data_IF_861370110702
#
_entry.id   IF_861370110702
#
_cell.length_a   1.000
_cell.length_b   1.000
_cell.length_c   1.000
_cell.angle_alpha   90.00
_cell.angle_beta   90.00
_cell.angle_gamma   90.00
#
_symmetry.space_group_name_H-M   'P 1'
#
loop_
_entity.id
_entity.type
_entity.pdbx_description
1 polymer ?
#
# COMPACT_ATOMS: atom_id res chain seq x y z
N UNK A 1 13.93 -9.89 11.16
CA UNK A 1 13.18 -8.71 12.14
C UNK A 1 12.22 -9.70 12.97
N UNK A 2 11.53 -9.63 13.16
CA UNK A 2 10.39 -10.11 13.80
C UNK A 2 10.21 -9.73 14.95
N UNK A 3 10.51 -8.89 15.42
CA UNK A 3 10.24 -8.21 16.21
C UNK A 3 9.55 -6.49 16.57
N UNK A 4 8.89 -6.33 17.35
CA UNK A 4 8.59 -4.94 17.58
C UNK A 4 9.53 -3.66 17.53
N UNK A 5 9.47 -2.75 16.10
CA UNK A 5 10.83 -2.22 16.20
C UNK A 5 9.64 -0.27 16.30
N UNK A 6 10.49 0.67 17.06
CA UNK A 6 9.91 1.95 16.65
C UNK A 6 10.70 3.00 16.01
N UNK A 7 10.17 3.82 15.09
CA UNK A 7 10.87 4.64 14.53
C UNK A 7 10.31 6.09 14.31
N UNK A 8 10.27 6.95 15.90
CA UNK A 8 9.99 8.48 15.82
C UNK A 8 8.67 8.07 15.97
N UNK A 9 7.96 7.36 16.69
CA UNK A 9 6.33 7.76 16.66
C UNK A 9 5.90 6.34 16.01
N UNK A 10 6.64 6.07 14.89
CA UNK A 10 5.84 4.61 14.20
C UNK A 10 5.80 3.51 15.07
N UNK A 11 5.33 2.46 14.98
CA UNK A 11 4.91 1.07 15.59
C UNK A 11 4.83 0.20 14.28
N UNK A 12 5.94 -0.79 14.28
CA UNK A 12 5.91 -2.20 13.62
C UNK A 12 5.86 -2.91 14.50
N UNK A 13 4.18 -3.40 14.66
CA UNK A 13 4.25 -4.92 14.94
C UNK A 13 4.97 -6.07 14.90
N UNK A 14 4.79 -7.04 16.18
CA UNK A 14 5.88 -7.88 15.62
C UNK A 14 5.74 -8.86 14.90
N UNK A 15 4.28 -9.20 14.55
CA UNK A 15 4.10 -10.20 13.04
C UNK A 15 4.09 -9.48 11.87
N UNK A 16 4.49 -7.95 11.61
CA UNK A 16 4.94 -7.10 10.20
C UNK A 16 6.31 -7.35 10.01
N UNK A 17 6.10 -7.41 8.67
CA UNK A 17 7.82 -7.77 7.75
C UNK A 17 7.76 -6.24 7.05
N UNK A 18 8.73 -5.90 7.33
CA UNK A 18 9.32 -4.59 6.70
C UNK A 18 10.36 -5.00 6.07
N UNK A 19 10.96 -5.52 5.05
CA UNK A 19 12.36 -5.58 3.79
C UNK A 19 12.50 -4.53 2.91
N UNK A 20 13.67 -4.13 2.86
CA UNK A 20 14.40 -3.32 1.70
C UNK A 20 13.22 -2.08 1.12
N UNK A 21 12.74 -1.38 2.30
CA UNK A 21 11.72 -0.35 2.49
C UNK A 21 12.21 0.56 3.44
N UNK A 22 11.92 2.21 3.14
CA UNK A 22 11.84 3.06 4.22
C UNK A 22 10.48 3.29 4.83
N UNK A 23 10.07 4.00 5.94
CA UNK A 23 9.12 4.01 6.57
C UNK A 23 9.35 5.28 7.40
N UNK A 24 8.71 6.33 7.02
CA UNK A 24 8.59 7.67 8.09
C UNK A 24 8.03 7.18 9.28
N UNK A 25 8.27 8.40 10.01
CA UNK A 25 7.40 8.58 11.48
C UNK A 25 6.62 8.75 11.05
N UNK A 26 5.45 7.96 12.41
CA UNK A 26 3.75 8.14 12.52
C UNK A 26 3.12 7.35 12.02
N UNK A 27 3.92 6.61 11.68
CA UNK A 27 3.30 5.14 10.96
C UNK A 27 3.20 3.92 11.79
N UNK A 28 1.95 3.39 11.38
CA UNK A 28 1.47 1.97 11.94
C UNK A 28 1.62 0.67 10.99
N UNK A 29 2.40 -0.14 11.02
CA UNK A 29 2.76 -0.84 10.32
C UNK A 29 2.22 -2.41 10.96
N UNK A 30 1.79 -2.97 10.19
CA UNK A 30 1.02 -4.36 11.43
C UNK A 30 1.03 -5.32 10.01
N UNK A 31 0.97 -4.98 8.44
CA UNK A 31 1.58 -5.77 7.48
C UNK A 31 2.72 -6.07 7.43
N UNK A 32 2.77 -6.44 5.56
CA UNK A 32 3.70 -7.01 4.80
C UNK A 32 4.29 -5.46 3.95
N UNK A 33 5.54 -5.00 4.25
CA UNK A 33 6.18 -3.70 3.19
C UNK A 33 7.60 -4.55 2.51
N UNK A 34 7.59 -4.30 1.46
CA UNK A 34 8.59 -4.68 0.53
C UNK A 34 9.25 -4.34 -0.84
N UNK A 35 10.25 -3.38 -0.52
CA UNK A 35 10.77 -2.25 -1.80
C UNK A 35 9.85 -1.59 -1.63
N UNK A 36 9.18 -0.58 -0.86
CA UNK A 36 8.34 0.06 -1.07
C UNK A 36 8.59 1.76 0.21
N UNK A 37 8.29 2.65 -0.56
CA UNK A 37 8.29 3.72 0.59
C UNK A 37 6.87 4.16 0.93
N UNK A 38 6.89 4.74 2.31
CA UNK A 38 5.88 4.87 3.33
C UNK A 38 6.14 6.28 4.14
N UNK A 39 5.64 7.41 3.48
CA UNK A 39 5.84 8.17 3.97
C UNK A 39 4.81 8.70 5.53
N UNK A 40 5.15 9.56 6.05
CA UNK A 40 3.93 9.77 7.35
C UNK A 40 3.03 9.60 7.75
N UNK A 41 2.81 9.16 8.58
CA UNK A 41 1.65 9.02 9.58
C UNK A 41 0.77 7.97 8.51
N UNK A 42 1.19 6.98 7.68
CA UNK A 42 0.48 6.49 7.42
C UNK A 42 0.00 4.62 7.50
N UNK A 43 -1.08 4.28 7.75
CA UNK A 43 -0.99 2.96 8.72
C UNK A 43 -1.19 1.63 7.76
N UNK A 44 -0.53 1.13 7.58
CA UNK A 44 -1.05 -0.88 6.89
C UNK A 44 -0.97 -1.75 7.88
N UNK A 45 -2.01 -1.99 7.73
CA UNK A 45 -2.87 -3.09 8.60
C UNK A 45 -2.68 -4.49 8.74
N UNK A 46 -2.76 -5.47 9.70
CA UNK A 46 -2.07 -6.86 9.72
C UNK A 46 -3.07 -7.82 8.34
N UNK A 47 -1.99 -7.80 7.96
CA UNK A 47 -2.49 -9.17 6.71
C UNK A 47 -2.63 -8.55 5.22
N UNK A 48 -2.44 -6.91 5.68
CA UNK A 48 -2.02 -5.96 4.28
C UNK A 48 -0.63 -6.50 3.57
N UNK A 49 -0.80 -6.33 2.68
CA UNK A 49 0.95 -6.42 1.63
C UNK A 49 1.40 -5.79 0.80
N UNK A 50 2.46 -4.75 1.05
CA UNK A 50 2.46 -3.42 -0.05
C UNK A 50 3.90 -4.06 -0.59
N UNK A 51 3.77 -3.88 -2.12
CA UNK A 51 5.45 -4.29 -2.80
C UNK A 51 5.56 -3.21 -3.83
N UNK A 52 7.05 -2.83 -4.12
CA UNK A 52 7.48 -1.92 -5.21
C UNK A 52 6.16 -0.65 -4.86
N UNK A 53 5.92 -0.12 -3.87
CA UNK A 53 5.10 0.56 -4.07
C UNK A 53 5.14 2.24 -3.54
N UNK A 54 4.83 3.19 -3.67
CA UNK A 54 5.03 4.54 -2.76
C UNK A 54 3.47 5.02 -1.96
N UNK A 55 3.72 4.68 -1.20
CA UNK A 55 2.71 5.52 0.08
C UNK A 55 3.02 6.94 0.13
N UNK A 56 1.57 8.01 -0.16
CA UNK A 56 2.00 9.10 0.16
C UNK A 56 1.48 9.26 2.03
N UNK A 57 1.64 10.99 2.23
CA UNK A 57 1.93 10.86 3.74
C UNK A 57 -0.32 11.16 3.99
N UNK A 58 -0.73 10.16 5.12
CA UNK A 58 -1.52 9.66 5.43
C UNK A 58 -2.24 8.41 4.99
N UNK A 59 -1.73 7.85 4.39
CA UNK A 59 -2.47 6.76 3.25
C UNK A 59 -2.95 5.57 4.32
N UNK A 60 -4.03 5.23 3.88
CA UNK A 60 -4.23 3.99 4.98
C UNK A 60 -4.58 2.49 3.70
N UNK A 61 -3.98 1.22 4.19
CA UNK A 61 -3.91 0.39 3.61
C UNK A 61 -4.79 -0.64 4.73
N UNK A 62 -5.56 -0.91 4.48
CA UNK A 62 -6.43 -1.79 5.25
C UNK A 62 -6.28 -3.46 5.25
N UNK A 63 -7.34 -4.07 6.28
CA UNK A 63 -6.73 -5.35 6.21
C UNK A 63 -6.74 -6.01 5.36
N UNK A 64 -5.33 -7.02 5.22
CA UNK A 64 -5.77 -7.76 3.82
C UNK A 64 -5.67 -7.34 2.78
N UNK A 65 -5.68 -6.13 2.59
CA UNK A 65 -5.55 -5.44 0.98
C UNK A 65 -4.01 -5.81 0.67
N UNK A 66 -3.80 -5.54 -0.64
CA UNK A 66 -3.13 -5.96 -1.61
C UNK A 66 -2.55 -4.61 -2.26
N UNK A 67 -1.02 -4.32 -2.29
CA UNK A 67 -0.55 -2.69 -2.90
C UNK A 67 0.62 -3.50 -3.84
N UNK A 68 0.31 -3.30 -4.99
CA UNK A 68 1.97 -3.64 -5.96
C UNK A 68 2.26 -2.99 -7.44
N UNK A 69 3.35 -2.56 -7.07
CA UNK A 69 3.82 -1.63 -8.43
C UNK A 69 2.86 -0.34 -8.35
N UNK A 70 2.54 0.26 -6.87
CA UNK A 70 1.30 1.38 -7.47
C UNK A 70 1.77 3.00 -6.71
N UNK A 71 1.00 3.81 -6.65
CA UNK A 71 1.07 4.55 -5.69
C UNK A 71 -0.03 5.01 -5.45
N UNK A 72 -0.02 5.41 -4.15
CA UNK A 72 -1.14 5.49 -3.18
C UNK A 72 -0.83 7.09 -2.66
N UNK A 73 -1.83 8.11 -3.23
CA UNK A 73 -1.55 9.32 -2.96
C UNK A 73 -2.13 9.80 -1.77
N UNK A 74 -1.60 10.79 -0.73
CA UNK A 74 -2.28 11.57 0.28
C UNK A 74 -3.87 11.09 0.75
N UNK A 75 -3.83 10.71 1.34
CA UNK A 75 -4.68 10.07 2.29
C UNK A 75 -6.35 9.44 1.92
N UNK A 76 -5.52 8.40 0.71
CA UNK A 76 -6.28 7.71 0.18
C UNK A 76 -6.13 6.91 0.77
N UNK A 77 -7.28 5.84 0.74
CA UNK A 77 -7.97 4.77 1.85
C UNK A 77 -8.29 3.29 1.18
N UNK A 78 -7.07 2.18 1.17
CA UNK A 78 -7.38 0.95 0.52
C UNK A 78 -8.06 0.28 1.28
N UNK A 79 -9.74 -0.30 1.01
CA UNK A 79 -10.22 -0.65 1.77
C UNK A 79 -9.88 -2.39 2.01
N UNK A 80 -10.57 -2.77 3.28
CA UNK A 80 -10.01 -4.40 3.68
C UNK A 80 -10.14 -5.67 2.01
N UNK A 81 -9.15 -5.98 1.99
CA UNK A 81 -9.48 -6.99 1.06
C UNK A 81 -9.46 -6.71 -0.51
N UNK A 82 -9.15 -5.46 -0.93
CA UNK A 82 -9.11 -4.46 -2.23
C UNK A 82 -7.46 -5.37 -2.47
N UNK A 83 -7.53 -5.15 -3.62
CA UNK A 83 -6.25 -4.99 -4.68
C UNK A 83 -5.81 -4.36 -5.85
N UNK A 84 -4.26 -3.33 -5.95
CA UNK A 84 -4.46 -2.32 -6.35
C UNK A 84 -3.39 -2.43 -7.28
N UNK A 85 -3.21 -2.98 -8.45
CA UNK A 85 -1.91 -3.64 -9.58
C UNK A 85 -1.70 -4.23 -9.35
N UNK A 86 -0.70 -5.52 -10.10
CA UNK A 86 -0.45 -6.74 -10.20
C UNK A 86 1.04 -6.42 -10.22
N UNK A 87 1.99 -7.69 -9.95
CA UNK A 87 3.10 -8.01 -10.44
C UNK A 87 3.47 -8.48 -11.21
N UNK A 88 3.96 -7.73 -11.83
CA UNK A 88 4.40 -8.12 -13.95
C UNK A 88 4.64 -9.82 -14.16
N UNK A 89 5.38 -10.35 -12.97
CA UNK A 89 5.62 -11.69 -13.41
C UNK A 89 4.00 -12.93 -13.28
N UNK A 90 3.24 -12.36 -12.84
CA UNK A 90 1.65 -12.49 -12.88
C UNK A 90 1.20 -12.72 -13.89
N UNK A 91 1.40 -11.52 -14.77
CA UNK A 91 0.87 -11.09 -15.76
C UNK A 91 0.92 -12.26 -17.07
N UNK A 92 -0.16 -12.29 -17.60
CA UNK A 92 -0.21 -13.29 -19.03
C UNK A 92 0.59 -12.48 -19.89
N UNK A 93 0.35 -11.21 -20.27
CA UNK A 93 0.73 -10.22 -20.98
C UNK A 93 1.53 -8.87 -20.44
N UNK A 94 2.46 -9.06 -20.07
CA UNK A 94 3.29 -8.37 -19.22
C UNK A 94 3.19 -6.70 -20.18
N UNK A 95 2.87 -6.72 -21.29
CA UNK A 95 3.12 -5.54 -21.83
C UNK A 95 2.15 -4.69 -21.38
N UNK A 96 1.55 -5.23 -20.88
CA UNK A 96 0.37 -4.49 -20.91
C UNK A 96 -0.09 -3.88 -19.07
N UNK A 97 1.79 -4.39 -18.24
CA UNK A 97 1.22 -3.66 -17.26
C UNK A 97 1.68 -2.33 -16.91
N UNK A 98 1.25 -1.26 -16.08
CA UNK A 98 1.71 -0.14 -15.49
C UNK A 98 1.57 0.14 -14.41
N UNK A 99 2.05 1.07 -14.11
CA UNK A 99 1.77 1.33 -12.28
C UNK A 99 0.75 2.03 -12.06
N UNK A 100 -0.58 1.78 -11.17
CA UNK A 100 -0.88 1.91 -10.88
C UNK A 100 -1.25 3.57 -10.09
N UNK A 101 -2.02 4.31 -10.21
CA UNK A 101 -1.71 5.58 -9.14
C UNK A 101 -3.51 5.58 -8.52
N UNK A 102 -3.31 6.14 -7.44
CA UNK A 102 -4.45 6.51 -6.70
C UNK A 102 -4.53 7.43 -5.89
N UNK A 103 -5.49 8.68 -6.24
CA UNK A 103 -5.17 10.08 -6.56
C UNK A 103 -5.66 10.03 -5.04
N UNK A 104 -5.45 11.18 -4.17
CA UNK A 104 -5.32 11.67 -2.78
C UNK A 104 -7.44 11.78 -2.53
N UNK A 105 -6.84 11.44 -1.35
CA UNK A 105 -8.45 10.91 -0.63
C UNK A 105 -9.35 9.80 -1.57
N UNK A 106 -9.16 9.67 -2.56
CA UNK A 106 -9.73 8.40 -3.01
C UNK A 106 -9.78 7.14 -2.23
N UNK A 107 -10.81 6.48 -2.42
CA UNK A 107 -11.05 5.18 -1.74
C UNK A 107 -11.36 4.31 -2.52
N UNK A 108 -11.01 2.88 -1.91
CA UNK A 108 -10.78 1.64 -3.38
C UNK A 108 -11.80 0.42 -2.14
N UNK A 109 -12.91 0.89 -2.74
CA UNK A 109 -13.51 -0.26 -1.92
C UNK A 109 -13.76 -1.53 -1.42
N UNK A 110 -14.08 -2.41 -0.69
CA UNK A 110 -13.60 -3.61 -0.07
C UNK A 110 -13.72 -4.81 -1.25
N UNK A 111 -12.38 -5.51 -1.52
CA UNK A 111 -12.94 -6.38 -2.47
C UNK A 111 -12.89 -5.70 -3.75
N UNK A 112 -12.45 -4.75 -4.31
CA UNK A 112 -12.05 -4.02 -6.02
C UNK A 112 -10.77 -4.30 -6.02
N UNK A 113 -10.55 -4.60 -7.31
CA UNK A 113 -9.61 -4.90 -7.75
C UNK A 113 -9.08 -3.67 -9.08
N UNK A 114 -7.76 -2.89 -8.93
CA UNK A 114 -7.65 -1.55 -9.58
C UNK A 114 -6.41 -2.43 -10.36
N UNK A 115 -6.53 -2.73 -12.04
CA UNK A 115 -5.44 -2.85 -12.76
C UNK A 115 -4.46 -2.46 -12.82
N UNK A 116 -3.07 -3.26 -13.51
CA UNK A 116 -2.04 -2.24 -13.73
C UNK A 116 -2.12 -0.92 -14.25
N UNK A 117 -1.70 -0.16 -14.58
CA UNK A 117 -2.02 0.86 -15.08
C UNK A 117 -2.95 1.74 -15.13
N UNK A 118 -3.93 1.55 -14.48
CA UNK A 118 -4.91 2.15 -13.76
C UNK A 118 -4.81 3.67 -12.91
N UNK A 119 -5.84 4.75 -13.49
CA UNK A 119 -5.93 6.00 -12.80
C UNK A 119 -6.98 5.83 -11.52
N UNK A 120 -6.72 6.50 -10.57
CA UNK A 120 -7.92 6.55 -9.43
C UNK A 120 -8.03 8.09 -9.46
N UNK A 121 -9.11 8.68 -9.94
CA UNK A 121 -9.10 10.05 -9.54
C UNK A 121 -9.10 10.44 -8.08
N UNK A 122 -8.65 11.82 -7.71
CA UNK A 122 -8.54 12.22 -6.28
C UNK A 122 -9.80 12.24 -6.11
N UNK A 123 -10.73 11.86 -4.53
CA UNK A 123 -11.88 11.72 -4.41
C UNK A 123 -12.88 10.66 -4.66
N UNK A 124 -11.87 10.05 -5.51
CA UNK A 124 -13.20 9.49 -6.48
C UNK A 124 -13.30 7.76 -5.34
N UNK A 125 -14.61 7.05 -5.24
CA UNK A 125 -14.49 6.09 -5.10
C UNK A 125 -15.10 5.03 -5.63
N UNK A 126 -13.96 3.32 -6.33
CA UNK A 126 -14.59 2.84 -6.78
C UNK A 126 -14.84 1.40 -6.33
#
# INVERSE_FOLDING_TARGET
MGSEMCIRDSYIGKDAVVENSSVSEGCEIEGNVDYSVVSPNCVVEEGADVRYSVIMPGAKIKKGAKVYYSIVAEDAVIEPDAKVGEIPELLEKPENWGIAVIGSGATIKTGTHIAPGVMVKAGEEV
#
